data_IF_957567501254
#
_entry.id   IF_957567501254
#
_cell.length_a   1.000
_cell.length_b   1.000
_cell.length_c   1.000
_cell.angle_alpha   90.00
_cell.angle_beta   90.00
_cell.angle_gamma   90.00
#
_symmetry.space_group_name_H-M   'P 1'
#
loop_
_entity.id
_entity.type
_entity.pdbx_description
1 polymer ?
#
# COMPACT_ATOMS: atom_id res chain seq x y z
N UNK A 1 -29.65 70.80 54.94
CA UNK A 1 -30.24 70.03 54.18
C UNK A 1 -29.17 68.94 53.65
N UNK A 2 -29.71 67.75 54.03
CA UNK A 2 -28.50 66.64 53.95
C UNK A 2 -28.78 65.69 52.84
N UNK A 3 -28.01 65.16 51.97
CA UNK A 3 -27.96 64.19 50.71
C UNK A 3 -27.76 63.34 51.61
N UNK A 4 -28.71 61.96 51.43
CA UNK A 4 -27.95 60.36 51.55
C UNK A 4 -27.47 59.74 50.74
N UNK A 5 -26.35 59.52 50.39
CA UNK A 5 -25.36 58.97 49.50
C UNK A 5 -25.79 57.12 49.60
N UNK A 6 -26.83 56.41 49.29
CA UNK A 6 -27.17 55.12 49.18
C UNK A 6 -26.05 54.07 48.51
N UNK A 7 -25.23 53.28 49.39
CA UNK A 7 -24.11 52.71 48.29
C UNK A 7 -24.85 51.34 48.20
N UNK A 8 -24.90 51.16 46.97
CA UNK A 8 -25.75 50.14 46.42
C UNK A 8 -24.13 48.62 46.23
N UNK A 9 -24.47 47.85 46.83
CA UNK A 9 -23.70 46.80 47.24
C UNK A 9 -23.75 45.86 45.64
N UNK A 10 -22.42 45.52 44.90
CA UNK A 10 -22.06 44.85 43.81
C UNK A 10 -22.22 43.15 44.14
N UNK A 11 -23.09 42.73 43.80
CA UNK A 11 -23.11 40.74 43.90
C UNK A 11 -21.32 40.32 43.12
N UNK A 12 -21.02 39.31 44.00
CA UNK A 12 -19.80 38.75 43.44
C UNK A 12 -20.03 37.68 42.41
N UNK A 13 -19.44 37.48 41.33
CA UNK A 13 -19.57 36.72 40.29
C UNK A 13 -19.50 35.31 40.92
N UNK A 14 -20.28 34.72 40.73
CA UNK A 14 -20.36 32.92 40.97
C UNK A 14 -19.30 32.33 40.11
N UNK A 15 -18.20 31.86 40.53
CA UNK A 15 -17.63 30.88 39.13
C UNK A 15 -18.00 29.75 39.44
N UNK A 16 -18.53 29.39 38.10
CA UNK A 16 -18.82 28.17 37.35
C UNK A 16 -17.37 27.41 37.66
N UNK A 17 -17.60 26.01 38.01
CA UNK A 17 -16.62 25.17 37.52
C UNK A 17 -16.83 24.56 36.46
N UNK A 18 -16.05 24.99 36.04
CA UNK A 18 -15.66 24.00 34.11
C UNK A 18 -15.43 22.58 34.40
N UNK A 19 -16.25 21.78 34.41
CA UNK A 19 -16.25 20.26 33.75
C UNK A 19 -14.60 20.42 32.83
N UNK A 20 -14.15 19.60 33.43
CA UNK A 20 -12.71 18.88 32.66
C UNK A 20 -13.52 17.76 31.62
N UNK A 21 -13.94 18.30 30.56
CA UNK A 21 -14.08 17.45 29.63
C UNK A 21 -12.64 16.31 29.55
N UNK A 22 -13.59 15.28 29.67
CA UNK A 22 -12.43 14.10 29.06
C UNK A 22 -12.16 14.13 27.99
N UNK A 23 -10.84 14.24 27.57
CA UNK A 23 -10.45 14.35 26.39
C UNK A 23 -10.17 13.03 25.72
N UNK A 24 -11.90 12.70 24.78
CA UNK A 24 -12.00 11.54 24.31
C UNK A 24 -10.27 10.96 23.48
N UNK A 25 -9.40 10.28 24.13
CA UNK A 25 -8.45 9.63 23.52
C UNK A 25 -8.87 8.57 22.42
N UNK A 26 -8.99 9.33 21.26
CA UNK A 26 -9.34 7.95 20.25
C UNK A 26 -8.22 8.21 19.88
N UNK A 27 -7.77 6.79 20.37
CA UNK A 27 -6.20 6.04 19.78
C UNK A 27 -6.50 5.85 18.69
N UNK A 28 -6.01 6.85 17.30
CA UNK A 28 -5.63 6.28 16.28
C UNK A 28 -5.05 5.55 16.33
N UNK A 29 -5.56 4.13 15.60
CA UNK A 29 -5.41 2.67 15.27
C UNK A 29 -4.77 3.18 13.78
N UNK A 30 -3.16 3.33 14.07
CA UNK A 30 -2.51 3.53 13.03
C UNK A 30 -3.17 2.50 11.87
N UNK A 31 -3.57 2.93 10.60
CA UNK A 31 -4.34 2.31 9.53
C UNK A 31 -3.24 0.99 9.09
N UNK A 32 -3.45 0.05 9.72
CA UNK A 32 -2.64 -1.17 9.27
C UNK A 32 -2.74 -1.10 7.60
N UNK A 33 -1.69 -0.75 6.71
CA UNK A 33 -1.32 -0.88 5.52
C UNK A 33 -2.04 -1.91 4.88
N UNK A 34 -2.26 -1.80 3.50
CA UNK A 34 -3.03 -2.82 2.52
C UNK A 34 -2.52 -3.20 1.66
N UNK A 35 -2.03 -4.00 1.40
CA UNK A 35 -1.25 -4.61 0.26
C UNK A 35 -2.05 -5.46 -0.33
N UNK A 36 -2.33 -5.03 -1.73
CA UNK A 36 -3.65 -5.35 -3.22
C UNK A 36 -2.15 -6.03 -3.92
N UNK A 37 -2.68 -7.55 -4.43
CA UNK A 37 -1.98 -8.24 -5.50
C UNK A 37 -2.61 -7.91 -6.90
N UNK A 38 -2.46 -7.29 -7.73
CA UNK A 38 -3.07 -6.87 -8.96
C UNK A 38 -2.13 -7.56 -10.36
N UNK A 39 -2.79 -8.38 -11.20
CA UNK A 39 -2.58 -8.67 -12.59
C UNK A 39 -3.37 -7.91 -13.54
N UNK A 40 -2.63 -7.82 -14.43
CA UNK A 40 -2.70 -6.40 -16.25
C UNK A 40 -3.10 -7.87 -17.06
N UNK A 41 -3.30 -9.42 -16.87
CA UNK A 41 -3.68 -9.52 -18.03
C UNK A 41 -5.21 -9.86 -18.36
N UNK A 42 -5.52 -9.84 -19.80
CA UNK A 42 -6.48 -9.52 -19.82
C UNK A 42 -6.97 -7.84 -20.15
N UNK A 43 -6.34 -7.30 -19.31
CA UNK A 43 -6.36 -5.49 -19.25
C UNK A 43 -5.74 -4.54 -19.78
N UNK A 44 -6.74 -3.44 -20.28
CA UNK A 44 -6.24 -2.00 -20.35
C UNK A 44 -5.20 -1.53 -19.45
N UNK A 45 -4.39 -0.42 -19.80
CA UNK A 45 -3.84 0.63 -18.92
C UNK A 45 -4.76 1.12 -18.22
N UNK A 46 -6.31 1.57 -18.91
CA UNK A 46 -7.49 2.49 -18.39
C UNK A 46 -8.09 1.02 -16.82
N UNK A 47 -8.26 0.04 -17.37
CA UNK A 47 -9.04 -0.79 -16.89
C UNK A 47 -8.61 -0.86 -15.30
N UNK A 48 -6.48 -1.01 -15.77
CA UNK A 48 -5.70 -1.38 -14.67
C UNK A 48 -5.79 -0.10 -13.86
N UNK A 49 -5.79 1.11 -14.33
CA UNK A 49 -5.99 2.28 -13.38
C UNK A 49 -6.99 2.76 -12.74
N UNK A 50 -8.00 2.14 -13.15
CA UNK A 50 -9.76 2.16 -12.79
C UNK A 50 -9.44 1.54 -11.59
N UNK A 51 -9.20 0.28 -10.90
CA UNK A 51 -8.83 -0.76 -10.30
C UNK A 51 -7.55 -0.25 -9.58
N UNK A 52 -6.90 0.22 -9.72
CA UNK A 52 -6.11 1.10 -8.53
C UNK A 52 -6.78 2.06 -7.60
N UNK A 53 -7.33 2.88 -8.19
CA UNK A 53 -8.04 4.06 -7.65
C UNK A 53 -9.52 3.66 -7.25
N UNK A 54 -10.50 2.46 -7.07
CA UNK A 54 -11.28 1.70 -6.58
C UNK A 54 -10.44 1.73 -5.34
N UNK A 55 -9.38 0.71 -5.40
CA UNK A 55 -8.45 -0.15 -4.12
C UNK A 55 -7.88 0.91 -3.55
N UNK A 56 -7.81 2.09 -3.49
CA UNK A 56 -7.43 3.25 -2.85
C UNK A 56 -5.80 3.57 -2.93
N UNK A 57 -5.41 2.83 -3.82
CA UNK A 57 -3.55 2.50 -3.93
C UNK A 57 -3.07 3.64 -4.07
N UNK A 58 -1.55 4.05 -3.60
CA UNK A 58 -0.73 4.89 -3.23
C UNK A 58 0.23 5.02 -3.42
N UNK A 59 0.67 3.84 -3.98
CA UNK A 59 2.04 3.08 -4.97
C UNK A 59 1.71 2.27 -5.17
N UNK A 60 1.81 2.06 -6.80
CA UNK A 60 2.61 0.64 -7.53
C UNK A 60 3.76 0.33 -7.32
N UNK A 61 3.80 -0.55 -7.02
CA UNK A 61 5.18 -1.61 -6.94
C UNK A 61 5.15 -2.92 -8.13
N UNK A 62 5.78 -2.33 -9.21
CA UNK A 62 6.05 -3.31 -10.02
C UNK A 62 7.19 -3.96 -10.18
N UNK A 63 6.80 -5.52 -9.62
CA UNK A 63 7.78 -6.72 -9.54
C UNK A 63 8.04 -7.56 -11.00
N UNK A 64 7.89 -6.77 -11.66
CA UNK A 64 8.62 -7.68 -13.10
C UNK A 64 10.17 -7.18 -13.19
N UNK A 65 10.51 -8.19 -13.74
CA UNK A 65 12.36 -8.27 -13.85
C UNK A 65 12.31 -7.35 -14.72
N UNK A 66 11.39 -7.26 -16.23
CA UNK A 66 11.39 -6.41 -17.08
C UNK A 66 10.05 -5.98 -17.84
N UNK A 67 10.02 -4.61 -16.98
CA UNK A 67 8.97 -4.19 -17.28
C UNK A 67 8.50 -3.76 -18.90
N UNK A 68 8.69 -4.93 -19.69
CA UNK A 68 8.13 -4.24 -21.20
C UNK A 68 6.76 -4.99 -21.74
N UNK A 69 5.67 -4.73 -21.80
CA UNK A 69 4.49 -5.17 -22.43
C UNK A 69 4.42 -4.55 -24.36
N UNK A 70 3.72 -5.28 -24.77
CA UNK A 70 3.55 -5.52 -26.02
C UNK A 70 2.08 -4.64 -26.26
N UNK A 71 1.60 -4.29 -24.63
CA UNK A 71 -0.11 -3.94 -24.67
C UNK A 71 0.04 -2.55 -24.35
N UNK A 72 -0.79 -1.35 -24.81
CA UNK A 72 -0.38 0.09 -25.17
C UNK A 72 -0.56 0.66 -23.83
N UNK A 73 0.69 1.10 -22.96
CA UNK A 73 0.21 2.29 -22.08
C UNK A 73 0.71 1.15 -20.74
N UNK A 74 1.27 -0.04 -20.79
CA UNK A 74 1.66 -1.14 -19.94
C UNK A 74 2.92 -1.71 -19.42
N UNK A 75 3.74 -0.76 -20.29
CA UNK A 75 5.63 -0.58 -20.28
C UNK A 75 6.03 0.04 -19.30
N UNK A 76 6.97 0.56 -18.63
CA UNK A 76 7.17 1.37 -17.92
C UNK A 76 7.20 2.53 -17.02
N UNK A 77 7.73 3.37 -18.94
CA UNK A 77 7.46 4.82 -18.79
C UNK A 77 5.64 5.33 -19.15
N UNK A 78 5.30 4.63 -19.82
CA UNK A 78 4.05 4.67 -20.30
C UNK A 78 3.21 4.91 -19.09
N UNK A 79 3.40 3.51 -17.91
CA UNK A 79 2.52 3.49 -17.01
C UNK A 79 2.73 4.24 -15.83
N UNK A 80 3.95 4.41 -15.90
CA UNK A 80 4.44 5.38 -14.58
C UNK A 80 3.91 6.88 -14.58
N UNK A 81 3.45 7.29 -16.34
CA UNK A 81 2.88 8.54 -16.68
C UNK A 81 1.47 8.71 -16.60
N UNK A 82 0.94 7.27 -16.72
CA UNK A 82 -0.36 7.27 -16.19
C UNK A 82 -1.13 7.53 -15.00
N UNK A 83 0.02 6.41 -14.17
CA UNK A 83 -0.30 6.63 -12.58
C UNK A 83 0.25 7.70 -12.16
N UNK A 84 0.51 8.78 -12.40
CA UNK A 84 1.01 9.88 -12.21
C UNK A 84 0.30 10.72 -12.12
N UNK A 85 -0.43 10.92 -13.13
CA UNK A 85 -1.91 11.97 -13.86
C UNK A 85 -2.80 11.25 -12.87
N UNK A 86 -2.63 10.28 -11.93
CA UNK A 86 -3.89 9.84 -11.27
C UNK A 86 -3.27 10.07 -9.38
N UNK A 87 -2.03 10.85 -9.71
CA UNK A 87 -1.72 10.77 -7.98
C UNK A 87 -1.25 9.67 -7.44
N UNK A 88 -0.45 8.54 -8.04
CA UNK A 88 -0.19 7.01 -7.72
C UNK A 88 1.23 7.03 -8.19
N UNK A 89 1.87 6.47 -7.26
CA UNK A 89 3.68 6.56 -7.11
C UNK A 89 3.76 5.57 -7.68
N UNK A 90 4.35 5.30 -8.80
CA UNK A 90 5.11 4.10 -9.19
C UNK A 90 6.28 3.84 -8.72
N UNK A 91 6.86 2.78 -8.26
CA UNK A 91 8.04 2.48 -7.98
C UNK A 91 8.23 0.55 -9.11
N UNK A 92 9.80 0.63 -9.57
CA UNK A 92 10.21 -0.59 -9.97
C UNK A 92 11.49 -1.34 -9.08
N UNK A 93 10.95 -2.29 -8.74
CA UNK A 93 12.09 -3.38 -8.42
C UNK A 93 12.36 -4.42 -8.54
N UNK A 94 12.99 -4.40 -9.85
CA UNK A 94 13.59 -5.53 -10.26
C UNK A 94 14.29 -6.93 -9.76
N UNK A 95 14.16 -6.67 -8.60
CA UNK A 95 14.67 -7.19 -7.75
C UNK A 95 13.75 -8.58 -7.42
N UNK A 96 13.01 -8.14 -7.04
CA UNK A 96 11.52 -9.10 -6.60
C UNK A 96 10.80 -9.71 -8.30
N UNK A 97 11.64 -9.86 -9.46
CA UNK A 97 11.60 -10.36 -10.34
C UNK A 97 11.53 -11.60 -10.40
N UNK A 98 10.63 -12.39 -11.02
CA UNK A 98 11.02 -13.91 -11.19
C UNK A 98 11.76 -14.15 -12.70
N UNK A 99 13.22 -14.95 -12.65
CA UNK A 99 13.55 -15.27 -13.70
C UNK A 99 12.95 -15.72 -15.24
N UNK A 100 13.25 -15.14 -16.17
CA UNK A 100 12.90 -15.64 -17.37
C UNK A 100 12.56 -17.37 -17.54
N UNK A 101 13.51 -17.79 -17.64
CA UNK A 101 13.68 -19.25 -17.67
C UNK A 101 12.80 -20.26 -16.27
N UNK A 102 12.48 -19.38 -15.50
CA UNK A 102 11.46 -19.97 -13.71
C UNK A 102 10.22 -19.94 -14.15
N UNK A 103 9.55 -18.76 -15.47
CA UNK A 103 8.09 -18.58 -15.61
C UNK A 103 7.78 -19.69 -15.50
N UNK A 104 7.81 -20.67 -16.59
CA UNK A 104 6.76 -21.18 -17.44
C UNK A 104 6.69 -22.38 -16.14
N UNK A 105 7.90 -22.74 -15.62
CA UNK A 105 7.60 -24.25 -14.37
C UNK A 105 6.74 -23.16 -12.90
N UNK A 106 7.01 -22.16 -12.66
CA UNK A 106 6.26 -21.04 -11.78
C UNK A 106 4.87 -21.55 -11.93
N UNK A 107 4.17 -21.11 -13.40
CA UNK A 107 3.02 -21.07 -13.76
C UNK A 107 2.40 -22.35 -13.94
N UNK A 108 2.96 -23.50 -14.14
CA UNK A 108 2.37 -24.88 -14.03
C UNK A 108 2.61 -25.18 -12.54
N UNK A 109 2.84 -24.33 -11.81
CA UNK A 109 3.02 -24.90 -9.76
C UNK A 109 3.98 -25.62 -9.73
N UNK A 110 5.08 -26.24 -10.10
CA UNK A 110 5.95 -26.73 -10.71
C UNK A 110 6.92 -26.68 -8.43
N UNK A 111 6.96 -27.56 -8.13
CA UNK A 111 7.51 -27.01 -6.48
C UNK A 111 9.26 -26.79 -6.41
N UNK A 112 9.93 -27.04 -7.46
CA UNK A 112 11.44 -26.50 -8.02
C UNK A 112 11.40 -25.54 -8.24
N UNK A 113 10.86 -24.92 -9.13
CA UNK A 113 10.38 -23.13 -9.86
C UNK A 113 10.16 -22.79 -8.62
N UNK A 114 8.95 -22.73 -7.60
CA UNK A 114 8.35 -21.82 -6.23
C UNK A 114 9.74 -21.98 -5.06
N UNK A 115 11.02 -23.36 -5.02
CA UNK A 115 11.23 -23.24 -4.42
C UNK A 115 12.74 -21.99 -5.23
N UNK A 116 13.47 -22.27 -6.67
CA UNK A 116 14.11 -21.48 -7.07
C UNK A 116 13.96 -20.11 -7.05
N UNK A 117 12.22 -19.46 -7.05
CA UNK A 117 11.55 -18.20 -6.83
C UNK A 117 12.27 -17.80 -5.60
N UNK A 118 12.40 -18.45 -3.99
CA UNK A 118 12.58 -18.21 -2.83
C UNK A 118 13.99 -17.79 -2.62
N UNK A 119 14.67 -18.77 -2.92
CA UNK A 119 16.03 -18.27 -3.52
C UNK A 119 16.41 -17.03 -4.45
N UNK A 120 15.85 -16.63 -4.87
CA UNK A 120 15.87 -15.13 -5.24
C UNK A 120 15.66 -14.15 -4.28
N UNK A 121 14.60 -14.29 -4.10
CA UNK A 121 14.19 -13.62 -2.41
C UNK A 121 15.15 -13.66 -1.46
N UNK A 122 15.94 -14.61 -1.08
CA UNK A 122 17.29 -14.03 -0.20
C UNK A 122 18.52 -13.82 -0.36
N UNK A 123 17.88 -12.99 -2.04
CA UNK A 123 19.32 -12.66 -2.53
C UNK A 123 18.85 -10.93 -1.27
N UNK A 124 20.20 -10.43 -1.14
CA UNK A 124 20.03 -8.64 -1.10
C UNK A 124 19.67 -7.95 -1.56
N UNK A 125 19.75 -7.76 -2.46
CA UNK A 125 18.82 -7.06 -3.22
C UNK A 125 17.28 -6.80 -3.49
N UNK A 126 16.68 -8.35 -3.02
CA UNK A 126 15.51 -8.42 -2.83
C UNK A 126 15.29 -8.14 -1.52
N UNK A 127 15.81 -8.71 -0.53
CA UNK A 127 15.66 -8.39 0.83
C UNK A 127 15.42 -6.74 0.98
N UNK A 128 16.40 -6.37 0.61
CA UNK A 128 16.07 -4.53 0.40
C UNK A 128 14.92 -4.38 0.35
N UNK A 129 14.73 -4.55 -0.93
CA UNK A 129 13.73 -4.39 -2.30
C UNK A 129 12.09 -4.49 -1.22
N UNK A 130 12.06 -5.85 -0.56
CA UNK A 130 11.13 -6.08 0.59
C UNK A 130 10.64 -5.26 1.80
N UNK A 131 12.07 -5.05 2.18
CA UNK A 131 12.16 -3.94 3.22
C UNK A 131 11.54 -2.34 2.82
N UNK A 132 11.87 -1.96 1.68
CA UNK A 132 11.14 -0.70 0.75
C UNK A 132 9.59 -0.61 1.03
N UNK A 133 9.04 -1.86 0.14
CA UNK A 133 8.14 -2.34 0.24
C UNK A 133 7.11 -2.49 1.82
N UNK A 134 7.63 -3.05 2.51
CA UNK A 134 7.20 -3.08 4.11
C UNK A 134 7.05 -1.62 4.57
N UNK A 135 8.02 -0.57 4.36
CA UNK A 135 8.03 0.62 4.52
C UNK A 135 6.96 1.38 3.41
N UNK A 136 6.85 1.06 2.46
CA UNK A 136 5.81 1.68 2.20
C UNK A 136 4.31 1.51 2.52
N UNK A 137 3.98 0.58 2.95
CA UNK A 137 2.60 0.08 3.80
C UNK A 137 2.39 0.85 5.13
N UNK A 138 3.48 1.37 5.28
CA UNK A 138 3.10 2.15 6.67
C UNK A 138 2.85 3.73 6.31
N UNK A 139 2.57 4.22 4.63
CA UNK A 139 1.58 4.98 3.90
C UNK A 139 0.52 4.79 3.36
N UNK A 140 -0.25 3.60 3.79
CA UNK A 140 -1.68 3.31 3.36
C UNK A 140 -1.07 2.00 2.09
N UNK A 141 -2.09 2.14 0.99
CA UNK A 141 -2.60 1.34 0.32
C UNK A 141 -1.42 1.07 -0.55
N UNK A 142 -0.85 -0.32 -0.70
CA UNK A 142 0.36 -0.39 -2.20
C UNK A 142 0.09 -1.24 -2.51
N UNK A 143 -0.21 -1.40 -4.17
CA UNK A 143 -0.39 -2.80 -4.92
C UNK A 143 1.13 -3.39 -5.72
N UNK A 144 0.99 -4.59 -5.50
CA UNK A 144 2.05 -5.18 -6.65
C UNK A 144 1.84 -5.41 -8.04
N UNK A 145 2.53 -5.33 -8.51
CA UNK A 145 2.02 -5.52 -10.31
C UNK A 145 2.82 -6.88 -10.88
N UNK A 146 2.43 -7.52 -11.26
CA UNK A 146 2.83 -8.40 -11.94
C UNK A 146 2.15 -8.74 -13.55
N UNK A 147 2.31 -9.64 -14.49
CA UNK A 147 1.44 -10.19 -16.15
C UNK A 147 0.06 -10.51 -15.51
N UNK A 148 0.45 -11.84 -14.80
CA UNK A 148 -0.91 -13.18 -14.32
C UNK A 148 -1.71 -12.47 -13.47
N UNK A 149 -3.15 -12.99 -14.57
CA UNK A 149 -4.50 -12.58 -13.54
C UNK A 149 -4.38 -13.40 -12.21
N UNK A 150 -4.08 -14.80 -12.34
CA UNK A 150 -4.18 -15.23 -11.19
C UNK A 150 -2.93 -15.35 -10.51
N UNK A 151 -3.36 -15.09 -9.03
CA UNK A 151 -2.07 -14.33 -7.94
C UNK A 151 -1.80 -15.93 -7.48
N UNK A 152 -2.20 -17.35 -7.74
CA UNK A 152 -1.61 -18.53 -7.47
C UNK A 152 -0.83 -18.86 -8.77
N UNK A 153 -0.89 -18.64 -9.99
CA UNK A 153 0.32 -18.40 -11.04
C UNK A 153 1.25 -17.44 -10.52
N UNK A 154 1.24 -16.52 -10.19
CA UNK A 154 2.21 -15.40 -10.16
C UNK A 154 3.34 -15.66 -8.85
N UNK A 155 4.45 -14.91 -9.46
CA UNK A 155 5.32 -14.96 -7.95
C UNK A 155 5.03 -14.03 -7.37
N UNK A 156 4.21 -13.13 -7.23
CA UNK A 156 3.51 -12.40 -6.21
C UNK A 156 2.58 -13.07 -4.61
N UNK A 157 2.63 -14.31 -5.65
CA UNK A 157 2.20 -14.91 -4.23
C UNK A 157 3.36 -15.49 -3.43
N UNK A 158 4.55 -15.49 -3.41
CA UNK A 158 5.39 -15.43 -2.60
C UNK A 158 6.26 -14.49 -2.19
N UNK A 159 5.70 -13.00 -2.69
CA UNK A 159 6.46 -11.80 -2.30
C UNK A 159 5.28 -11.79 -1.37
N UNK A 160 4.08 -12.12 -1.64
CA UNK A 160 3.10 -10.94 -0.62
C UNK A 160 3.26 -12.17 0.41
N UNK A 161 3.44 -13.70 0.73
CA UNK A 161 3.70 -14.66 1.83
C UNK A 161 5.04 -13.68 2.74
N UNK A 162 6.18 -13.22 1.68
CA UNK A 162 7.35 -12.96 2.55
C UNK A 162 6.88 -11.38 3.35
N UNK A 163 5.96 -10.55 2.65
CA UNK A 163 5.76 -9.46 3.19
C UNK A 163 4.72 -9.19 4.38
N UNK A 164 3.55 -10.31 4.35
CA UNK A 164 3.11 -10.37 6.00
C UNK A 164 3.69 -11.60 6.60
N UNK A 165 4.65 -11.95 6.28
CA UNK A 165 5.74 -12.76 7.53
C UNK A 165 6.16 -11.31 8.17
N UNK A 166 6.53 -10.42 7.91
CA UNK A 166 7.04 -9.30 8.23
C UNK A 166 6.10 -8.24 8.86
N UNK A 167 5.10 -8.35 7.88
CA UNK A 167 4.00 -7.15 8.43
C UNK A 167 2.67 -8.20 8.73
N UNK A 168 2.80 -8.78 10.06
CA UNK A 168 1.60 -9.72 10.20
C UNK A 168 0.13 -8.79 10.26
N UNK A 169 0.23 -6.98 10.04
CA UNK A 169 -0.88 -6.48 10.70
C UNK A 169 -1.53 -5.57 9.55
N UNK A 170 -0.68 -6.24 8.30
CA UNK A 170 -1.24 -5.19 6.83
C UNK A 170 -2.47 -6.77 6.56
N UNK A 171 -3.82 -5.88 6.02
CA UNK A 171 -4.50 -6.63 4.91
C UNK A 171 -4.37 -6.76 3.75
N UNK A 172 -4.29 -7.99 2.83
CA UNK A 172 -4.56 -8.35 1.69
C UNK A 172 -5.53 -8.18 1.03
N UNK A 173 -5.31 -7.89 -0.04
CA UNK A 173 -6.25 -7.82 -1.50
C UNK A 173 -6.18 -8.25 -2.65
N UNK A 174 -6.32 -9.05 -3.22
CA UNK A 174 -6.33 -10.15 -4.63
C UNK A 174 -7.42 -9.71 -5.54
N UNK A 175 -7.21 -8.61 -6.61
CA UNK A 175 -8.41 -8.32 -7.83
C UNK A 175 -7.69 -8.35 -8.91
#
# INVERSE_FOLDING_TARGET
MASQHTMRRNPRPVLHHRDHGTADTTAHVAATGTLVSIGYEGKTVVDLVAQLLEQGVRVLVDVRLTPLSRKPGLSKSKLAEALAAVGISYVHHRALGNPKNNRAGFRAGKPESRARYRGVLETAAATDALALVSELLDGGVVALLCFEQDHAECHRDIVVRQLIMARPDAAVVHV
#
